data_IF_375729761122
#
_entry.id   IF_375729761122
#
_cell.length_a   1.000
_cell.length_b   1.000
_cell.length_c   1.000
_cell.angle_alpha   90.00
_cell.angle_beta   90.00
_cell.angle_gamma   90.00
#
_symmetry.space_group_name_H-M   'P 1'
#
loop_
_entity.id
_entity.type
_entity.pdbx_description
1 polymer ?
#
# COMPACT_ATOMS: atom_id res chain seq x y z
N UNK A 1 28.20 6.82 25.00
CA UNK A 1 27.71 5.71 24.01
C UNK A 1 27.75 6.02 22.69
N UNK A 2 28.52 5.80 21.84
CA UNK A 2 28.67 6.25 20.35
C UNK A 2 28.23 4.19 19.53
N UNK A 3 27.18 4.21 19.27
CA UNK A 3 26.99 2.96 18.73
C UNK A 3 27.60 3.23 16.65
N UNK A 4 28.69 2.56 16.50
CA UNK A 4 29.34 2.88 15.10
C UNK A 4 27.95 2.66 14.19
N UNK A 5 27.10 1.76 14.62
CA UNK A 5 26.17 1.75 13.45
C UNK A 5 25.26 2.74 13.37
N UNK A 6 25.29 3.50 14.10
CA UNK A 6 24.21 4.65 14.18
C UNK A 6 25.03 6.01 13.54
N UNK A 7 24.11 6.53 12.63
CA UNK A 7 24.92 7.50 11.65
C UNK A 7 23.61 8.66 11.77
N UNK A 8 23.73 9.95 12.52
CA UNK A 8 22.44 11.31 12.09
C UNK A 8 22.58 11.91 11.33
N UNK A 9 21.61 11.68 10.29
CA UNK A 9 21.56 12.85 9.28
C UNK A 9 20.85 14.10 9.51
N UNK A 10 21.16 15.49 9.04
CA UNK A 10 20.41 16.15 9.23
C UNK A 10 20.45 17.22 8.00
N UNK A 11 18.74 17.29 7.99
CA UNK A 11 18.11 17.44 6.90
C UNK A 11 17.86 19.18 7.00
N UNK A 12 18.51 20.11 6.33
CA UNK A 12 17.97 21.53 6.15
C UNK A 12 16.86 21.90 5.60
N UNK A 13 15.65 22.53 6.21
CA UNK A 13 14.60 23.42 5.31
C UNK A 13 13.40 22.46 6.02
N UNK A 14 12.36 22.45 5.65
CA UNK A 14 11.25 22.36 5.86
C UNK A 14 11.07 20.59 5.88
N UNK A 15 10.25 20.35 6.60
CA UNK A 15 9.48 18.77 6.85
C UNK A 15 9.01 18.12 5.47
N UNK A 16 9.69 17.54 5.00
CA UNK A 16 9.70 16.05 3.74
C UNK A 16 10.41 14.89 3.57
N UNK A 17 9.44 14.21 4.14
CA UNK A 17 9.60 12.50 4.77
C UNK A 17 10.64 11.82 3.64
N UNK A 18 9.70 12.17 2.26
CA UNK A 18 10.25 11.69 0.86
C UNK A 18 11.74 12.37 0.38
N UNK A 19 11.78 13.38 0.73
CA UNK A 19 12.90 14.02 0.60
C UNK A 19 14.08 13.55 1.82
N UNK A 20 13.62 12.73 2.96
CA UNK A 20 14.65 12.52 3.80
C UNK A 20 14.79 11.25 3.89
N UNK A 21 13.99 10.40 3.40
CA UNK A 21 14.03 9.06 2.93
C UNK A 21 15.33 9.24 1.71
N UNK A 22 15.23 9.74 0.56
CA UNK A 22 16.17 9.82 -0.61
C UNK A 22 17.37 10.33 -0.34
N UNK A 23 17.41 11.10 0.80
CA UNK A 23 19.02 11.63 1.34
C UNK A 23 19.82 10.97 2.04
N UNK A 24 19.08 10.48 2.73
CA UNK A 24 19.30 9.14 3.60
C UNK A 24 19.95 7.59 2.57
N UNK A 25 19.34 7.32 1.54
CA UNK A 25 19.27 6.32 0.70
C UNK A 25 20.62 6.58 -0.13
N UNK A 26 21.10 7.60 0.01
CA UNK A 26 21.98 7.73 -1.07
C UNK A 26 23.45 7.12 -0.02
N UNK A 27 23.39 7.62 1.36
CA UNK A 27 24.69 7.03 2.64
C UNK A 27 24.83 6.03 3.01
N UNK A 28 23.89 4.75 2.40
CA UNK A 28 23.38 3.29 2.77
C UNK A 28 24.65 2.70 2.17
N UNK A 29 25.48 2.08 2.84
CA UNK A 29 26.47 1.23 2.03
C UNK A 29 25.89 -0.29 1.33
N UNK A 30 24.56 -0.41 2.48
CA UNK A 30 24.33 -2.25 2.36
C UNK A 30 23.68 -2.05 0.94
N UNK A 31 23.06 -3.81 0.49
CA UNK A 31 22.53 -3.97 -0.51
C UNK A 31 21.11 -3.88 0.00
N UNK A 32 20.71 -3.49 0.57
CA UNK A 32 19.44 -2.98 1.09
C UNK A 32 19.06 -2.40 1.58
N UNK A 33 17.98 -1.57 1.11
CA UNK A 33 17.45 -0.31 2.19
C UNK A 33 15.80 -0.66 2.90
N UNK A 34 15.79 -0.52 4.29
CA UNK A 34 14.90 -0.75 5.01
C UNK A 34 14.48 0.61 5.45
N UNK A 35 13.20 1.21 5.10
CA UNK A 35 12.32 2.44 5.76
C UNK A 35 11.75 1.83 6.94
N UNK A 36 11.90 2.39 7.85
CA UNK A 36 11.74 1.88 9.30
C UNK A 36 10.94 2.92 10.03
N UNK A 37 9.81 3.62 10.41
CA UNK A 37 9.38 4.38 10.87
C UNK A 37 9.72 4.34 12.52
N UNK A 38 10.06 5.62 12.78
CA UNK A 38 10.22 6.28 14.14
C UNK A 38 9.63 5.81 15.31
N UNK A 39 8.05 5.34 14.98
CA UNK A 39 7.19 5.19 15.82
C UNK A 39 6.70 3.54 15.85
N UNK A 40 7.44 2.68 15.56
CA UNK A 40 7.64 1.30 15.24
C UNK A 40 8.47 0.91 16.51
N UNK A 41 8.54 -0.45 17.28
CA UNK A 41 8.83 -1.20 17.95
C UNK A 41 8.58 -2.75 17.32
N UNK A 42 9.67 -3.16 17.22
CA UNK A 42 9.75 -4.75 16.81
C UNK A 42 9.71 -5.88 17.94
N UNK A 43 8.66 -6.76 18.07
CA UNK A 43 8.67 -7.77 19.02
C UNK A 43 9.27 -9.08 18.81
N UNK A 44 10.00 -9.35 17.48
CA UNK A 44 10.80 -10.74 18.16
C UNK A 44 12.13 -10.40 16.94
N UNK A 45 13.45 -11.19 17.67
CA UNK A 45 14.60 -10.66 17.23
C UNK A 45 15.12 -11.70 15.70
N UNK A 46 14.13 -11.77 15.06
CA UNK A 46 14.49 -12.86 13.58
C UNK A 46 13.72 -11.89 12.90
N UNK A 47 12.75 -11.07 12.92
CA UNK A 47 12.33 -9.54 12.02
C UNK A 47 13.05 -9.62 10.70
N UNK A 48 14.60 -8.85 11.00
CA UNK A 48 14.90 -8.46 10.06
C UNK A 48 15.53 -9.90 8.76
N UNK A 49 15.56 -10.79 9.40
CA UNK A 49 16.54 -12.03 8.42
C UNK A 49 14.87 -12.42 7.64
N UNK A 50 13.76 -12.58 8.36
CA UNK A 50 12.97 -13.19 7.41
C UNK A 50 12.24 -12.11 6.43
N UNK A 51 12.42 -10.16 6.67
CA UNK A 51 11.74 -9.06 5.33
C UNK A 51 13.48 -10.19 4.75
N UNK A 52 14.86 -10.20 5.23
CA UNK A 52 15.77 -10.13 4.21
C UNK A 52 15.65 -11.36 3.25
N UNK A 53 15.34 -12.65 3.91
CA UNK A 53 14.79 -13.66 3.15
C UNK A 53 13.83 -13.50 2.06
N UNK A 54 12.78 -12.93 2.42
CA UNK A 54 11.91 -12.49 0.81
C UNK A 54 12.71 -11.67 0.05
N UNK A 55 13.10 -10.78 0.25
CA UNK A 55 13.94 -9.17 -0.23
C UNK A 55 15.65 -10.09 -0.99
N UNK A 56 15.46 -11.12 -0.50
CA UNK A 56 16.55 -11.61 -1.48
C UNK A 56 16.29 -12.76 -2.92
N UNK A 57 14.72 -12.95 -3.17
CA UNK A 57 14.72 -13.59 -3.80
C UNK A 57 14.30 -12.89 -5.07
N UNK A 58 14.66 -13.43 -6.40
CA UNK A 58 14.80 -12.32 -7.71
C UNK A 58 13.38 -11.82 -7.31
N UNK A 59 12.36 -12.32 -7.69
CA UNK A 59 10.78 -11.93 -8.42
C UNK A 59 10.63 -11.19 -7.66
N UNK A 60 10.78 -10.98 -6.12
CA UNK A 60 10.32 -9.70 -4.97
C UNK A 60 10.96 -8.68 -4.96
N UNK A 61 10.65 -7.59 -5.25
CA UNK A 61 10.47 -6.34 -5.26
C UNK A 61 10.68 -5.68 -3.92
N UNK A 62 9.69 -5.68 -3.52
CA UNK A 62 9.53 -4.99 -2.10
C UNK A 62 8.74 -6.20 -1.03
N UNK A 63 9.47 -6.01 0.40
CA UNK A 63 8.96 -6.68 1.51
C UNK A 63 8.19 -5.68 3.09
N UNK A 64 6.74 -5.91 3.03
CA UNK A 64 6.67 -5.17 4.03
C UNK A 64 6.08 -6.10 5.63
N UNK A 65 5.75 -5.83 6.27
CA UNK A 65 5.75 -6.21 7.46
C UNK A 65 4.13 -6.29 8.32
N UNK A 66 3.42 -7.23 8.98
CA UNK A 66 2.72 -7.09 10.09
C UNK A 66 2.70 -5.99 11.21
N UNK A 67 2.03 -4.94 10.53
CA UNK A 67 1.65 -3.91 11.82
C UNK A 67 0.71 -3.72 13.11
N UNK A 68 0.77 -4.01 13.86
CA UNK A 68 0.19 -4.08 15.05
C UNK A 68 -0.48 -2.36 15.76
N UNK A 69 -1.37 -2.05 16.52
CA UNK A 69 -1.69 -0.66 17.13
C UNK A 69 -1.07 -1.31 18.80
N UNK A 70 -1.05 -0.79 19.54
CA UNK A 70 -1.08 -1.05 20.62
C UNK A 70 -1.90 -1.78 21.69
N UNK A 71 -3.50 -1.47 21.40
CA UNK A 71 -4.46 -2.21 21.37
C UNK A 71 -4.69 -3.93 21.21
N UNK A 72 -2.93 -4.19 20.47
CA UNK A 72 -3.05 -6.03 19.72
C UNK A 72 -4.02 -5.75 18.58
N UNK A 73 -4.68 -4.69 18.07
CA UNK A 73 -5.52 -4.85 16.68
C UNK A 73 -4.45 -4.57 15.05
N UNK A 74 -4.93 -5.07 14.36
CA UNK A 74 -4.28 -5.24 12.94
C UNK A 74 -4.62 -2.99 12.59
N UNK A 75 -3.46 -2.85 12.15
CA UNK A 75 -3.24 -1.89 11.54
C UNK A 75 -2.97 -1.97 9.96
N UNK A 76 -2.37 -2.50 9.74
CA UNK A 76 -2.00 -2.85 8.43
C UNK A 76 -1.09 -4.84 8.17
N UNK A 77 -1.90 -5.36 6.96
CA UNK A 77 -1.95 -6.48 6.99
C UNK A 77 -1.75 -6.69 4.99
N UNK A 78 -1.36 -5.74 4.89
CA UNK A 78 -1.17 -5.08 2.80
C UNK A 78 -2.49 -4.43 3.06
N UNK A 79 -1.80 -3.40 2.01
CA UNK A 79 -3.07 -2.08 0.95
C UNK A 79 -3.54 -2.71 -0.39
N UNK A 80 -4.92 -2.82 -0.57
CA UNK A 80 -5.77 -3.04 -1.76
C UNK A 80 -6.31 -1.12 -2.39
N UNK A 81 -5.81 -1.31 -3.12
CA UNK A 81 -6.41 0.29 -4.03
C UNK A 81 -8.09 0.05 -4.58
N UNK A 82 -9.01 0.56 -4.45
CA UNK A 82 -10.05 0.78 -4.53
C UNK A 82 -11.23 0.21 -4.35
N UNK A 83 -11.05 0.09 -2.92
CA UNK A 83 -12.59 -0.13 -2.28
C UNK A 83 -12.57 0.95 -1.41
N UNK A 84 -13.37 0.85 -0.52
CA UNK A 84 -14.20 2.21 0.53
C UNK A 84 -13.64 3.32 -0.32
N UNK A 85 -12.13 3.41 0.18
CA UNK A 85 -11.16 4.34 0.12
C UNK A 85 -9.94 4.34 -1.12
N UNK A 86 -9.46 4.82 -1.61
CA UNK A 86 -8.34 4.97 -2.79
C UNK A 86 -6.96 3.77 -2.31
N UNK A 87 -6.93 3.76 -0.87
CA UNK A 87 -5.70 2.73 -0.49
C UNK A 87 -6.81 2.03 0.83
N UNK A 88 -6.99 1.51 0.69
CA UNK A 88 -7.48 0.31 2.38
C UNK A 88 -6.30 -0.74 2.95
N UNK A 89 -6.09 -0.98 4.44
CA UNK A 89 -5.16 -1.30 4.68
C UNK A 89 -6.21 -2.53 5.39
N UNK A 90 -5.91 -3.50 4.31
CA UNK A 90 -6.81 -4.93 4.14
C UNK A 90 -6.64 -5.49 6.04
N UNK A 91 -7.55 -6.24 6.09
CA UNK A 91 -7.80 -6.58 7.73
C UNK A 91 -7.42 -5.65 8.91
N UNK A 92 -7.73 -3.85 8.61
CA UNK A 92 -7.59 -3.22 10.03
C UNK A 92 -8.81 -3.09 10.79
N UNK A 93 -8.71 -3.33 12.07
CA UNK A 93 -9.39 -3.44 13.36
C UNK A 93 -9.74 -5.19 13.61
N UNK A 94 -9.15 -6.10 12.95
CA UNK A 94 -9.17 -7.30 13.26
C UNK A 94 -8.25 -7.78 14.58
N UNK A 95 -8.59 -8.63 15.04
CA UNK A 95 -7.26 -9.10 16.39
C UNK A 95 -5.69 -9.14 15.71
N UNK A 96 -4.51 -8.92 16.75
CA UNK A 96 -3.56 -9.76 15.65
C UNK A 96 -3.49 -11.24 16.01
N UNK A 97 -4.17 -11.82 16.63
CA UNK A 97 -3.90 -13.08 16.69
C UNK A 97 -5.33 -14.05 15.21
N UNK A 98 -5.62 -12.97 14.67
CA UNK A 98 -6.62 -13.70 13.68
C UNK A 98 -6.35 -14.08 12.46
N UNK A 99 -6.48 -15.28 12.00
CA UNK A 99 -5.94 -15.60 10.93
C UNK A 99 -6.58 -15.50 9.62
N UNK A 100 -7.72 -14.83 9.99
CA UNK A 100 -8.25 -13.61 8.61
C UNK A 100 -9.22 -14.81 7.58
N UNK A 101 -9.45 -14.13 6.68
CA UNK A 101 -10.85 -14.53 5.74
C UNK A 101 -9.33 -15.92 5.23
N UNK A 102 -9.60 -17.14 4.91
CA UNK A 102 -8.83 -18.20 4.73
C UNK A 102 -7.36 -18.20 4.90
N UNK A 103 -7.66 -17.72 6.52
CA UNK A 103 -5.92 -17.80 6.66
C UNK A 103 -4.73 -17.01 6.12
N UNK A 104 -5.46 -16.02 5.67
CA UNK A 104 -4.80 -15.01 4.60
C UNK A 104 -3.68 -14.74 5.79
N UNK A 105 -3.82 -13.93 7.19
CA UNK A 105 -2.92 -13.18 7.80
C UNK A 105 -1.96 -14.36 8.24
N UNK A 106 -2.69 -15.76 8.16
CA UNK A 106 -0.79 -16.48 8.66
C UNK A 106 -0.03 -17.07 7.58
N UNK A 107 0.05 -16.50 6.74
CA UNK A 107 0.78 -16.77 5.12
C UNK A 107 1.03 -15.45 4.14
N UNK A 108 2.45 -15.80 4.04
CA UNK A 108 2.65 -14.92 2.90
C UNK A 108 1.92 -14.57 2.29
N UNK A 109 1.76 -13.36 1.51
CA UNK A 109 0.71 -12.89 0.17
C UNK A 109 1.29 -11.48 -0.42
N UNK A 110 0.83 -11.62 -1.82
CA UNK A 110 1.48 -10.98 -2.49
C UNK A 110 0.23 -9.64 -2.59
N UNK A 111 0.48 -8.12 -2.53
CA UNK A 111 -0.59 -7.11 -2.40
C UNK A 111 0.14 -6.44 -3.46
N UNK A 112 -0.83 -5.28 -4.06
CA UNK A 112 -0.38 -4.52 -4.84
C UNK A 112 0.46 -3.06 -4.10
N UNK A 113 0.47 -2.84 -2.75
CA UNK A 113 1.08 -2.20 -1.66
C UNK A 113 1.18 -2.35 -0.26
N UNK A 114 2.31 -2.14 0.13
CA UNK A 114 2.33 -2.50 1.60
C UNK A 114 3.29 -1.06 2.26
N UNK A 115 3.00 -0.98 3.77
CA UNK A 115 3.41 0.60 4.42
C UNK A 115 4.70 0.65 4.68
N UNK A 116 4.71 2.01 4.01
CA UNK A 116 6.23 2.61 4.48
C UNK A 116 6.80 2.58 5.63
N UNK A 117 5.71 2.59 6.75
CA UNK A 117 6.15 2.22 8.18
C UNK A 117 7.42 0.95 8.34
N UNK A 118 6.92 0.05 7.89
CA UNK A 118 7.92 -0.70 7.17
C UNK A 118 8.13 -1.75 6.04
N UNK A 119 9.04 -1.31 5.58
CA UNK A 119 9.29 -1.66 4.05
C UNK A 119 10.60 -2.15 3.03
N UNK A 120 11.30 -3.07 3.72
CA UNK A 120 12.56 -3.36 3.03
C UNK A 120 12.58 -3.16 1.08
N UNK A 121 13.42 -3.00 0.56
CA UNK A 121 13.92 -3.00 -0.95
C UNK A 121 15.19 -2.87 -0.87
N UNK A 122 15.76 -3.92 -2.05
CA UNK A 122 16.46 -3.71 -2.72
C UNK A 122 17.79 -2.11 -3.12
N UNK A 123 18.73 -1.89 -3.23
CA UNK A 123 19.28 -0.74 -3.20
C UNK A 123 18.88 -0.09 -4.71
N UNK A 124 19.93 -1.22 -5.76
CA UNK A 124 19.65 -0.84 -6.63
C UNK A 124 18.50 -0.96 -7.38
N UNK A 125 17.50 -1.47 -6.78
CA UNK A 125 15.75 -1.03 -7.26
C UNK A 125 15.47 -0.20 -6.80
N UNK A 126 15.14 0.63 -5.44
CA UNK A 126 15.32 2.08 -5.04
C UNK A 126 15.63 2.92 -5.91
N UNK A 127 16.66 2.72 -6.54
CA UNK A 127 17.44 3.92 -7.61
C UNK A 127 16.78 3.61 -8.46
N UNK A 128 16.66 2.20 -9.03
CA UNK A 128 16.14 2.21 -10.46
C UNK A 128 14.58 3.18 -10.24
N UNK A 129 14.02 2.60 -9.22
CA UNK A 129 12.77 3.80 -9.22
C UNK A 129 12.56 4.92 -9.28
N UNK A 130 14.02 5.96 -8.95
CA UNK A 130 14.33 7.30 -8.32
C UNK A 130 13.13 7.11 -7.09
N UNK A 131 13.68 6.40 -5.91
CA UNK A 131 13.03 6.53 -4.59
C UNK A 131 12.18 6.96 -4.29
N UNK A 132 11.26 7.60 -3.85
CA UNK A 132 10.52 8.45 -3.19
C UNK A 132 9.90 9.12 -3.72
N UNK A 133 8.56 9.39 -4.00
CA UNK A 133 7.40 10.80 -4.81
C UNK A 133 7.60 11.74 -3.54
N UNK A 134 8.87 12.89 -3.92
CA UNK A 134 8.49 14.03 -3.38
C UNK A 134 7.70 15.05 -3.65
N UNK A 135 6.51 14.86 -4.40
CA UNK A 135 5.57 15.59 -4.93
C UNK A 135 4.37 15.68 -4.57
N UNK A 136 3.11 15.26 -4.84
CA UNK A 136 2.01 15.41 -4.77
C UNK A 136 1.76 14.17 -4.06
N UNK A 137 2.47 13.15 -4.14
CA UNK A 137 2.25 11.54 -3.43
C UNK A 137 2.59 11.41 -2.18
N UNK A 138 3.72 12.67 -1.91
CA UNK A 138 4.60 12.70 -0.76
C UNK A 138 3.65 12.16 0.92
N UNK A 139 2.75 13.42 0.90
CA UNK A 139 2.27 13.54 2.33
C UNK A 139 1.91 11.73 2.72
N UNK A 140 0.57 11.22 2.20
CA UNK A 140 -0.08 10.12 1.97
C UNK A 140 0.29 8.99 1.69
N UNK A 141 0.61 8.76 0.37
CA UNK A 141 1.11 7.54 -0.87
C UNK A 141 2.33 7.40 -1.49
N UNK A 142 2.90 8.25 -0.59
CA UNK A 142 4.88 8.00 -0.94
C UNK A 142 4.92 6.24 -0.90
N UNK A 143 4.75 5.52 0.05
CA UNK A 143 4.84 3.88 0.10
C UNK A 143 4.05 3.12 -1.07
N UNK A 144 2.77 3.67 -1.55
CA UNK A 144 1.86 3.03 -2.22
C UNK A 144 2.52 3.72 -3.97
N UNK A 145 2.86 4.59 -4.08
CA UNK A 145 3.23 4.98 -5.02
C UNK A 145 5.03 4.29 -5.55
N UNK A 146 5.65 4.17 -4.53
CA UNK A 146 6.73 3.31 -4.62
C UNK A 146 6.85 1.64 -4.75
N UNK A 147 5.46 0.93 -4.17
CA UNK A 147 5.21 -0.22 -4.65
C UNK A 147 4.47 -0.34 -5.84
N UNK A 148 3.86 0.32 -6.45
CA UNK A 148 3.38 0.28 -7.75
C UNK A 148 4.26 0.81 -8.72
N UNK A 149 5.00 1.50 -9.09
CA UNK A 149 6.57 1.45 -9.98
C UNK A 149 6.87 0.46 -9.79
N UNK A 150 7.67 -0.04 -8.15
CA UNK A 150 7.92 -1.70 -8.49
C UNK A 150 7.21 -2.46 -9.12
N UNK A 151 5.97 -2.82 -9.14
CA UNK A 151 5.25 -3.17 -9.61
C UNK A 151 5.25 -3.24 -11.31
N UNK A 152 5.22 -2.42 -11.37
CA UNK A 152 5.05 -2.05 -13.21
C UNK A 152 6.79 -2.96 -13.63
N UNK A 153 7.83 -2.88 -13.14
CA UNK A 153 8.71 -3.52 -13.36
C UNK A 153 8.43 -5.24 -13.30
N UNK A 154 7.63 -5.32 -12.95
CA UNK A 154 7.14 -7.08 -12.92
C UNK A 154 7.84 -7.49 -12.06
N UNK A 155 7.95 -6.86 -11.03
CA UNK A 155 7.73 -7.50 -9.04
C UNK A 155 7.14 -7.95 -8.38
N UNK A 156 7.19 -8.82 -8.05
CA UNK A 156 6.46 -8.59 -6.83
C UNK A 156 6.28 -7.84 -5.52
N UNK A 157 5.22 -7.49 -4.80
CA UNK A 157 5.40 -6.93 -3.46
C UNK A 157 4.92 -7.90 -2.63
N UNK A 158 5.67 -8.39 -1.17
CA UNK A 158 4.97 -9.58 -0.58
C UNK A 158 4.99 -8.43 0.85
N UNK A 159 4.03 -9.23 1.41
CA UNK A 159 3.72 -8.84 2.85
C UNK A 159 3.79 -10.17 3.16
N UNK A 160 4.34 -9.98 4.54
CA UNK A 160 4.83 -11.58 5.80
C UNK A 160 4.04 -10.87 6.88
N UNK A 161 3.70 -12.51 7.38
CA UNK A 161 2.91 -12.30 8.67
C UNK A 161 4.22 -13.08 9.76
N UNK A 162 5.02 -13.07 9.48
CA UNK A 162 6.38 -13.68 10.02
C UNK A 162 7.66 -12.42 10.73
N UNK A 163 6.77 -11.25 10.33
CA UNK A 163 7.65 -9.90 10.78
C UNK A 163 6.54 -9.39 11.45
N UNK A 164 6.41 -9.05 12.60
CA UNK A 164 5.15 -8.23 13.51
C UNK A 164 5.58 -7.12 14.02
N UNK A 165 5.73 -5.67 13.98
CA UNK A 165 5.86 -4.82 15.11
C UNK A 165 4.66 -4.14 15.20
N UNK A 166 5.16 -3.50 16.14
CA UNK A 166 4.09 -2.72 16.59
C UNK A 166 4.20 -1.31 16.41
N UNK A 167 3.34 -0.38 15.52
CA UNK A 167 3.03 0.83 15.21
C UNK A 167 2.37 1.71 15.84
N UNK A 168 2.84 2.91 16.62
CA UNK A 168 2.00 3.86 17.09
C UNK A 168 2.26 5.26 16.43
N UNK A 169 1.84 5.58 15.58
CA UNK A 169 2.28 6.59 14.50
C UNK A 169 1.65 7.84 15.72
N UNK A 170 2.57 9.24 15.22
CA UNK A 170 2.28 10.43 15.95
C UNK A 170 0.94 11.03 15.86
N UNK A 171 0.78 11.71 16.64
CA UNK A 171 -0.85 12.39 16.19
C UNK A 171 -1.20 12.89 15.20
N UNK A 172 -0.21 13.72 14.88
CA UNK A 172 0.40 14.67 13.47
C UNK A 172 0.02 13.71 12.07
N UNK A 173 0.44 12.16 12.18
CA UNK A 173 0.37 11.95 11.04
C UNK A 173 -0.81 10.85 10.94
N UNK A 174 -1.18 10.54 12.09
CA UNK A 174 -2.51 10.22 12.23
C UNK A 174 -3.63 11.54 12.13
N UNK A 175 -3.40 12.48 12.62
CA UNK A 175 -4.53 13.03 11.89
C UNK A 175 -4.67 13.83 10.46
N UNK A 176 -3.42 13.27 9.73
CA UNK A 176 -2.96 13.38 8.29
C UNK A 176 -3.90 12.47 7.71
N UNK A 177 -3.82 11.23 7.98
CA UNK A 177 -4.20 10.08 8.05
C UNK A 177 -5.52 10.14 7.47
N UNK A 178 -6.59 10.77 8.40
CA UNK A 178 -7.54 10.68 8.31
C UNK A 178 -8.31 12.41 7.54
N UNK A 179 -7.61 13.08 7.36
CA UNK A 179 -7.98 14.11 6.53
C UNK A 179 -8.46 13.55 5.17
N UNK A 180 -9.21 14.01 4.77
CA UNK A 180 -9.37 14.29 2.75
C UNK A 180 -8.11 15.04 2.48
N UNK A 181 -7.01 14.28 1.62
CA UNK A 181 -6.21 14.82 1.24
C UNK A 181 -6.57 15.26 -0.22
N UNK A 182 -6.86 16.91 -0.35
CA UNK A 182 -7.56 17.28 -1.27
C UNK A 182 -6.08 17.28 -2.68
N UNK A 183 -5.57 17.60 -2.14
CA UNK A 183 -3.63 17.05 -3.55
C UNK A 183 -3.62 15.89 -3.91
N UNK A 184 -3.54 14.85 -2.59
CA UNK A 184 -2.88 13.80 -2.80
C UNK A 184 -4.22 13.03 -3.51
N UNK A 185 -4.93 12.70 -3.03
CA UNK A 185 -6.26 12.04 -4.29
C UNK A 185 -6.43 12.25 -5.32
N UNK A 186 -6.36 13.48 -5.88
CA UNK A 186 -6.20 13.21 -7.49
C UNK A 186 -5.26 13.21 -8.16
N UNK A 187 -3.83 13.47 -7.31
CA UNK A 187 -2.59 12.83 -7.22
C UNK A 187 -2.63 11.63 -7.72
N UNK A 188 -2.90 10.89 -6.87
CA UNK A 188 -3.19 8.95 -6.69
C UNK A 188 -4.39 8.51 -8.09
N UNK A 189 -4.98 9.16 -8.41
CA UNK A 189 -6.09 8.69 -9.26
C UNK A 189 -5.37 8.84 -10.68
N UNK A 190 -4.73 10.35 -10.51
CA UNK A 190 -4.28 10.36 -12.24
C UNK A 190 -3.12 9.64 -12.25
N UNK A 191 -2.44 9.27 -12.02
CA UNK A 191 -1.24 8.65 -11.94
C UNK A 191 -1.38 6.68 -11.63
N UNK A 192 -2.53 6.47 -11.01
CA UNK A 192 -2.49 5.33 -10.58
C UNK A 192 -3.88 4.63 -11.29
N UNK A 193 -4.90 5.11 -11.78
CA UNK A 193 -6.17 5.07 -11.98
C UNK A 193 -6.69 3.71 -12.21
N UNK A 194 -5.40 2.97 -12.86
CA UNK A 194 -5.48 1.24 -13.63
C UNK A 194 -5.53 0.49 -12.64
N UNK A 195 -4.70 0.74 -11.28
CA UNK A 195 -4.51 0.17 -10.03
C UNK A 195 -5.73 -0.01 -9.58
N UNK A 196 -6.51 1.13 -8.95
CA UNK A 196 -7.38 2.06 -8.13
C UNK A 196 -8.65 1.29 -9.05
N UNK A 197 -8.35 1.52 -10.13
CA UNK A 197 -10.17 0.53 -11.00
C UNK A 197 -9.96 -0.87 -10.72
N UNK A 198 -8.82 -1.78 -10.80
CA UNK A 198 -8.93 -2.81 -10.67
C UNK A 198 -7.55 -3.40 -10.29
N UNK A 199 -7.45 -3.87 -8.59
CA UNK A 199 -6.08 -3.85 -7.80
C UNK A 199 -6.09 -5.58 -8.41
N UNK A 200 -5.14 -6.00 -9.11
CA UNK A 200 -4.64 -7.72 -9.32
C UNK A 200 -4.45 -8.43 -7.84
N UNK A 201 -4.70 -7.20 -6.73
CA UNK A 201 -4.40 -8.16 -5.72
C UNK A 201 -5.44 -8.70 -4.68
N UNK A 202 -6.74 -7.96 -5.20
CA UNK A 202 -8.01 -8.05 -4.29
C UNK A 202 -8.89 -9.29 -5.75
N UNK A 203 -9.84 -10.31 -5.37
CA UNK A 203 -10.73 -11.24 -6.21
C UNK A 203 -12.03 -9.83 -6.83
N UNK A 204 -12.09 -9.79 -8.17
CA UNK A 204 -13.56 -9.31 -8.45
C UNK A 204 -14.87 -9.40 -7.51
N UNK A 205 -14.90 -11.12 -7.66
CA UNK A 205 -16.51 -11.09 -6.85
C UNK A 205 -16.11 -10.84 -5.42
N UNK A 206 -15.80 -10.42 -4.68
CA UNK A 206 -15.01 -9.62 -3.58
C UNK A 206 -16.54 -7.97 -3.84
N UNK A 207 -16.66 -7.50 -2.47
CA UNK A 207 -17.67 -6.23 -2.04
C UNK A 207 -16.16 -5.38 -2.29
N UNK A 208 -16.22 -4.09 -3.67
CA UNK A 208 -15.52 -3.05 -3.74
C UNK A 208 -15.94 -2.34 -2.10
N UNK A 209 -17.16 -2.36 -1.77
CA UNK A 209 -18.31 -1.63 -0.71
C UNK A 209 -17.76 -1.85 0.44
N UNK A 210 -17.26 -3.53 0.49
CA UNK A 210 -17.44 -3.72 2.12
C UNK A 210 -16.44 -3.67 2.74
N UNK A 211 -16.03 -3.61 4.10
CA UNK A 211 -14.60 -3.26 4.83
C UNK A 211 -14.27 -4.90 4.31
N UNK A 212 -13.36 -5.48 3.43
CA UNK A 212 -12.67 -6.45 3.76
C UNK A 212 -12.99 -7.37 2.38
N UNK A 213 -12.83 -9.16 3.09
CA UNK A 213 -13.27 -10.05 1.63
C UNK A 213 -14.90 -10.17 1.94
N UNK A 214 -15.47 -9.54 1.48
CA UNK A 214 -16.81 -10.22 1.47
C UNK A 214 -17.25 -10.41 0.54
N UNK A 215 -18.12 -11.48 0.12
CA UNK A 215 -18.76 -11.48 -1.15
C UNK A 215 -19.47 -10.39 -1.51
N UNK A 216 -19.51 -10.13 -2.58
CA UNK A 216 -20.57 -9.06 -3.52
C UNK A 216 -21.99 -9.35 -3.45
N UNK A 217 -22.95 -9.33 -2.75
CA UNK A 217 -24.17 -9.70 -2.62
C UNK A 217 -25.16 -9.16 -3.60
N UNK A 218 -24.62 -8.41 -4.25
CA UNK A 218 -25.68 -7.27 -4.74
C UNK A 218 -25.71 -7.69 -6.38
N UNK A 219 -26.91 -8.66 -6.84
CA UNK A 219 -27.37 -8.85 -7.77
C UNK A 219 -27.41 -8.08 -9.27
N UNK A 220 -27.30 -6.94 -8.99
CA UNK A 220 -27.22 -6.14 -10.06
C UNK A 220 -25.64 -6.08 -10.67
N UNK A 221 -24.88 -6.25 -9.70
CA UNK A 221 -23.19 -5.94 -9.90
C UNK A 221 -22.58 -7.48 -9.98
N UNK A 222 -23.08 -8.77 -9.21
CA UNK A 222 -22.54 -9.96 -9.77
C UNK A 222 -23.80 -10.37 -10.52
N UNK A 223 -24.88 -9.89 -11.47
CA UNK A 223 -25.12 -10.63 -12.72
C UNK A 223 -24.76 -10.53 -13.80
N UNK A 224 -24.29 -11.63 -14.10
CA UNK A 224 -23.39 -11.49 -15.65
C UNK A 224 -24.87 -12.62 -16.26
N UNK A 225 -25.76 -12.36 -17.28
CA UNK A 225 -26.41 -12.99 -17.96
C UNK A 225 -26.07 -13.91 -18.95
N UNK A 226 -25.48 -13.03 -19.72
CA UNK A 226 -24.55 -13.32 -20.75
C UNK A 226 -23.48 -14.27 -20.28
N UNK A 227 -23.49 -15.57 -20.72
CA UNK A 227 -21.81 -16.38 -20.14
C UNK A 227 -21.55 -16.38 -22.16
N UNK A 228 -21.85 -16.13 -23.16
CA UNK A 228 -21.51 -16.28 -24.28
C UNK A 228 -21.03 -15.19 -25.29
N UNK A 229 -19.78 -15.00 -26.01
CA UNK A 229 -19.03 -14.01 -26.61
C UNK A 229 -19.89 -14.24 -27.98
N UNK A 230 -20.07 -12.78 -28.63
CA UNK A 230 -19.69 -11.80 -28.34
C UNK A 230 -20.94 -11.09 -27.83
N UNK A 231 -20.27 -10.48 -26.28
CA UNK A 231 -21.53 -9.16 -25.93
C UNK A 231 -21.28 -8.13 -26.13
N UNK A 232 -22.76 -7.16 -27.11
CA UNK A 232 -22.21 -5.60 -27.10
C UNK A 232 -21.14 -4.91 -25.81
N UNK A 233 -20.73 -3.75 -26.62
CA UNK A 233 -19.95 -2.90 -25.97
C UNK A 233 -21.14 -1.53 -26.23
N UNK A 234 -21.40 -1.53 -24.97
CA UNK A 234 -22.51 -0.58 -25.25
C UNK A 234 -20.98 1.16 -24.13
N UNK A 235 -20.91 2.11 -25.08
CA UNK A 235 -19.91 2.92 -25.03
C UNK A 235 -21.23 4.20 -24.57
N UNK A 236 -21.72 4.69 -23.64
CA UNK A 236 -22.76 5.65 -23.03
C UNK A 236 -21.67 6.85 -23.35
N UNK A 237 -22.24 7.63 -23.97
CA UNK A 237 -21.61 9.10 -24.21
C UNK A 237 -22.28 10.12 -23.26
N UNK A 238 -21.55 11.16 -22.59
CA UNK A 238 -22.17 11.74 -21.18
C UNK A 238 -23.23 12.69 -21.80
N UNK A 239 -23.52 12.80 -23.10
CA UNK A 239 -24.46 13.70 -23.57
C UNK A 239 -25.85 13.03 -23.73
N UNK A 240 -25.99 12.01 -23.44
CA UNK A 240 -27.27 11.26 -22.95
C UNK A 240 -28.06 11.15 -21.75
N UNK A 241 -27.58 11.99 -20.93
CA UNK A 241 -28.06 12.26 -19.47
C UNK A 241 -28.58 13.68 -19.60
N UNK A 242 -28.87 13.93 -20.72
CA UNK A 242 -29.84 15.62 -21.11
C UNK A 242 -31.38 15.59 -21.65
N UNK A 243 -32.39 14.99 -20.48
CA UNK A 243 -33.48 15.01 -21.37
C UNK A 243 -34.05 16.23 -22.33
N UNK A 244 -34.31 16.21 -23.33
CA UNK A 244 -34.27 17.03 -24.32
C UNK A 244 -36.05 17.46 -24.38
N UNK A 245 -36.08 18.64 -23.22
CA UNK A 245 -37.33 18.88 -22.86
C UNK A 245 -37.15 20.62 -22.18
N UNK A 246 -36.90 20.97 -23.19
CA UNK A 246 -37.44 22.32 -23.67
C UNK A 246 -37.08 23.01 -25.38
N UNK A 247 -37.79 22.64 -26.33
CA UNK A 247 -38.33 23.17 -27.47
C UNK A 247 -39.87 23.91 -27.04
N UNK A 248 -40.05 24.81 -27.39
CA UNK A 248 -40.82 25.71 -27.52
C UNK A 248 -40.38 26.65 -27.18
#
# INVERSE_FOLDING_TARGET
MGLEQVRVLRHPGEFDRSALYNSAAREVTGDYVLLLDTSTAVLHGDWLDNLLNHAQRPEVGIVGAKLLAPDNTIRHAGLILGLHEPVTPIFSGQSGASEGYMQRLAVDQNYSAVSDACLMISRALFEAADGMDGGELNTRYRGVDLCLRVKESGRLIVWTPHVVLLHEPRAEDSARIKAPDEQANPALYRKWLKYIAHDPAYNDNFSARAQGLQLEINTALTWRPLSWRPVPIVLSHLNDLCPASQRL
#
